data_IF_759706077833
#
_entry.id   IF_759706077833
#
_cell.length_a   1.000
_cell.length_b   1.000
_cell.length_c   1.000
_cell.angle_alpha   90.00
_cell.angle_beta   90.00
_cell.angle_gamma   90.00
#
_symmetry.space_group_name_H-M   'P 1'
#
loop_
_entity.id
_entity.type
_entity.pdbx_description
1 polymer ?
#
# COMPACT_ATOMS: atom_id res chain seq x y z
N UNK A 1 -32.72 12.92 19.19
CA UNK A 1 -34.44 13.22 19.46
C UNK A 1 -35.03 14.54 20.36
N UNK A 2 -36.09 15.01 20.62
CA UNK A 2 -36.37 15.94 21.22
C UNK A 2 -37.85 16.81 20.82
N UNK A 3 -38.21 17.31 22.03
CA UNK A 3 -39.66 18.22 21.38
C UNK A 3 -39.36 19.66 21.66
N UNK A 4 -40.38 20.52 21.64
CA UNK A 4 -40.38 22.28 21.31
C UNK A 4 -39.87 22.86 22.87
N UNK A 5 -40.54 21.88 23.91
CA UNK A 5 -39.56 21.89 25.18
C UNK A 5 -38.57 21.90 25.81
N UNK A 6 -37.84 20.54 25.31
CA UNK A 6 -36.63 20.14 25.92
C UNK A 6 -35.14 20.43 24.08
N UNK A 7 -35.76 20.78 23.15
CA UNK A 7 -35.37 21.12 22.08
C UNK A 7 -34.78 19.75 21.46
N UNK A 8 -34.32 19.57 19.72
CA UNK A 8 -33.88 18.72 19.52
C UNK A 8 -32.35 18.83 19.14
N UNK A 9 -31.64 17.74 19.35
CA UNK A 9 -30.74 17.25 19.17
C UNK A 9 -30.27 16.75 17.68
N UNK A 10 -29.64 17.13 16.87
CA UNK A 10 -29.34 16.63 15.55
C UNK A 10 -27.67 16.06 15.73
N UNK A 11 -27.88 14.42 15.57
CA UNK A 11 -25.76 14.04 15.52
C UNK A 11 -25.78 13.15 14.29
N UNK A 12 -24.68 13.90 13.71
CA UNK A 12 -23.79 13.26 12.45
C UNK A 12 -22.75 12.04 12.90
N UNK A 13 -23.11 11.14 12.26
CA UNK A 13 -22.05 10.26 12.57
C UNK A 13 -21.08 9.75 11.41
N UNK A 14 -19.99 10.14 11.58
CA UNK A 14 -18.89 9.86 10.82
C UNK A 14 -18.99 8.12 10.50
N UNK A 15 -19.18 7.60 9.29
CA UNK A 15 -18.30 5.81 8.98
C UNK A 15 -17.07 5.71 8.88
N UNK A 16 -16.63 4.55 9.68
CA UNK A 16 -15.64 4.21 9.70
C UNK A 16 -14.91 4.06 8.06
N UNK A 17 -13.26 4.99 8.20
CA UNK A 17 -12.97 5.24 6.40
C UNK A 17 -12.96 3.64 6.14
N UNK A 18 -13.19 3.60 4.56
CA UNK A 18 -13.16 2.52 3.77
C UNK A 18 -11.66 2.24 3.60
N UNK A 19 -11.38 0.62 3.63
CA UNK A 19 -10.13 0.72 3.23
C UNK A 19 -9.31 -0.51 2.01
N UNK A 20 -8.82 -0.76 1.89
CA UNK A 20 -8.10 -1.56 0.81
C UNK A 20 -6.74 -2.24 1.32
N UNK A 21 -6.40 -3.29 0.56
CA UNK A 21 -5.33 -4.18 0.33
C UNK A 21 -4.32 -3.88 -0.91
N UNK A 22 -2.83 -4.15 -0.86
CA UNK A 22 -2.21 -4.07 -1.93
C UNK A 22 -1.31 -5.80 -1.74
N UNK A 23 -1.62 -6.38 -2.47
CA UNK A 23 -0.78 -7.85 -3.18
C UNK A 23 0.63 -7.43 -3.69
N UNK A 24 1.60 -7.71 -2.69
CA UNK A 24 2.97 -8.16 -3.66
C UNK A 24 3.38 -9.42 -3.91
N UNK A 25 3.53 -9.77 -5.01
CA UNK A 25 4.62 -11.06 -5.65
C UNK A 25 6.01 -10.75 -6.39
N UNK A 26 6.95 -10.82 -5.80
CA UNK A 26 7.99 -10.48 -6.52
C UNK A 26 8.52 -12.15 -7.60
N UNK A 27 8.59 -11.91 -8.66
CA UNK A 27 8.74 -13.27 -9.61
C UNK A 27 10.44 -13.04 -10.03
N UNK A 28 11.58 -14.00 -10.08
CA UNK A 28 12.49 -14.60 -10.71
C UNK A 28 12.95 -14.93 -12.05
N UNK A 29 13.35 -14.32 -12.40
CA UNK A 29 13.08 -14.99 -14.08
C UNK A 29 14.85 -14.47 -14.37
N UNK A 30 15.46 -15.68 -15.29
CA UNK A 30 16.55 -15.61 -16.34
C UNK A 30 16.18 -14.67 -17.58
N UNK A 31 16.94 -13.98 -18.08
CA UNK A 31 16.93 -12.85 -19.05
C UNK A 31 16.24 -13.44 -20.66
N UNK A 32 15.97 -15.14 -20.82
CA UNK A 32 15.49 -15.64 -21.72
C UNK A 32 13.97 -15.69 -21.16
N UNK A 33 13.57 -15.49 -20.28
CA UNK A 33 12.17 -15.75 -19.12
C UNK A 33 11.96 -16.74 -18.77
N UNK A 34 12.56 -17.58 -18.18
CA UNK A 34 12.16 -19.02 -17.76
C UNK A 34 12.88 -18.82 -16.06
N UNK A 35 12.05 -19.28 -15.17
CA UNK A 35 12.17 -18.92 -14.00
C UNK A 35 13.86 -19.19 -12.97
N UNK A 36 14.41 -18.26 -12.34
CA UNK A 36 15.71 -18.47 -12.03
C UNK A 36 15.86 -19.43 -10.88
N UNK A 37 17.16 -20.34 -10.84
CA UNK A 37 17.76 -21.05 -10.30
C UNK A 37 17.23 -20.39 -8.26
N UNK A 38 16.72 -20.74 -7.42
CA UNK A 38 16.34 -20.10 -6.14
C UNK A 38 18.04 -20.06 -5.34
N UNK A 39 18.94 -20.76 -5.49
CA UNK A 39 20.60 -20.06 -5.22
C UNK A 39 20.82 -19.11 -5.76
N UNK A 40 20.10 -18.81 -6.86
CA UNK A 40 20.53 -17.56 -7.20
C UNK A 40 19.52 -16.15 -7.08
N UNK A 41 18.77 -16.29 -6.06
CA UNK A 41 17.89 -15.17 -5.44
C UNK A 41 18.21 -15.15 -4.03
N UNK A 42 17.89 -13.62 -4.55
CA UNK A 42 18.39 -12.54 -3.27
C UNK A 42 17.23 -11.92 -2.55
N UNK A 43 17.01 -11.67 -0.88
CA UNK A 43 16.41 -11.14 -0.30
C UNK A 43 16.04 -9.69 -0.95
N UNK A 44 14.92 -9.24 -1.29
CA UNK A 44 14.77 -7.71 -1.97
C UNK A 44 13.98 -6.93 -0.57
N UNK A 45 14.17 -5.71 -1.34
CA UNK A 45 13.35 -4.60 -0.19
C UNK A 45 12.16 -4.00 -1.26
N UNK A 46 10.46 -4.06 -0.77
CA UNK A 46 10.00 -2.81 -1.31
C UNK A 46 9.23 -2.23 -0.75
N UNK A 47 9.00 -0.92 -1.18
CA UNK A 47 8.69 0.19 -0.73
C UNK A 47 7.15 0.49 -1.26
N UNK A 48 6.09 0.53 -0.30
CA UNK A 48 4.85 0.79 -0.54
C UNK A 48 4.60 2.47 -0.64
N UNK A 49 4.36 3.17 -1.53
CA UNK A 49 3.96 4.57 -1.61
C UNK A 49 2.77 5.11 -2.01
N UNK A 50 2.02 6.22 -1.19
CA UNK A 50 0.95 6.54 -1.94
C UNK A 50 0.71 8.13 -2.52
N UNK A 51 0.01 8.23 -3.52
CA UNK A 51 0.04 9.49 -4.10
C UNK A 51 -1.82 10.04 -3.60
N UNK A 52 -1.58 11.09 -3.14
CA UNK A 52 -2.67 12.00 -2.53
C UNK A 52 -1.86 13.03 -3.36
N UNK A 53 -3.55 14.26 -3.98
CA UNK A 53 -2.87 15.46 -4.91
C UNK A 53 -1.73 15.51 -5.76
N UNK A 54 -1.13 14.34 -6.69
CA UNK A 54 -0.11 14.22 -6.89
C UNK A 54 1.08 14.25 -6.99
N UNK A 55 1.14 14.51 -5.02
CA UNK A 55 1.96 13.82 -4.33
C UNK A 55 2.23 12.61 -4.15
N UNK A 56 3.62 12.11 -4.14
CA UNK A 56 3.77 11.21 -4.11
C UNK A 56 4.89 10.78 -2.96
N UNK A 57 4.64 9.84 -1.80
CA UNK A 57 4.97 9.91 -0.16
C UNK A 57 5.06 8.41 0.09
N UNK A 58 6.22 7.84 1.25
CA UNK A 58 5.96 6.56 1.45
C UNK A 58 5.41 5.77 2.73
N UNK A 59 4.97 5.28 2.69
CA UNK A 59 3.78 4.22 3.22
C UNK A 59 4.66 3.43 4.70
N UNK A 60 5.21 3.76 5.71
CA UNK A 60 5.65 3.01 6.81
C UNK A 60 7.06 2.88 6.05
N UNK A 61 7.77 1.29 6.99
CA UNK A 61 8.93 1.16 6.73
C UNK A 61 8.75 0.41 5.31
N UNK A 62 10.25 0.18 4.62
CA UNK A 62 10.35 -1.04 3.48
C UNK A 62 10.35 -2.51 4.36
N UNK A 63 9.48 -3.11 3.24
CA UNK A 63 9.16 -4.81 3.64
C UNK A 63 10.25 -5.62 2.73
N UNK A 64 11.33 -6.53 3.53
CA UNK A 64 11.79 -8.19 2.51
C UNK A 64 10.63 -9.09 2.81
N UNK A 65 10.95 -9.17 1.13
CA UNK A 65 10.65 -10.20 0.23
C UNK A 65 11.74 -11.13 0.30
N UNK A 66 11.81 -12.82 0.67
CA UNK A 66 12.55 -13.19 0.49
C UNK A 66 12.02 -14.79 0.19
N UNK A 67 12.92 -16.18 0.63
CA UNK A 67 12.47 -17.38 0.12
C UNK A 67 11.24 -17.70 1.03
N UNK A 68 11.73 -17.17 2.55
CA UNK A 68 10.45 -17.45 3.85
C UNK A 68 9.37 -17.60 3.90
N UNK A 69 9.25 -16.02 2.98
CA UNK A 69 7.90 -15.51 2.98
C UNK A 69 7.24 -16.02 1.25
N UNK A 70 7.97 -16.77 0.69
CA UNK A 70 7.94 -17.24 -0.37
C UNK A 70 7.28 -15.83 -1.64
N UNK A 71 8.32 -14.63 -1.31
CA UNK A 71 8.37 -13.95 -1.84
C UNK A 71 7.00 -13.02 -2.01
N UNK A 72 6.15 -12.71 -0.95
CA UNK A 72 4.92 -12.41 -0.86
C UNK A 72 4.92 -11.49 0.45
N UNK A 73 4.17 -10.52 -0.14
CA UNK A 73 3.63 -9.87 1.35
C UNK A 73 2.09 -8.93 0.99
N UNK A 74 1.36 -8.87 1.92
CA UNK A 74 -0.07 -8.32 1.55
C UNK A 74 0.07 -6.87 2.78
N UNK A 75 -0.16 -5.81 2.10
CA UNK A 75 -0.61 -4.04 2.59
C UNK A 75 -1.75 -3.91 2.87
N UNK A 76 -2.36 -4.44 4.10
CA UNK A 76 -4.04 -4.45 4.07
C UNK A 76 -3.74 -3.05 5.70
N UNK A 77 -5.52 -3.19 5.71
CA UNK A 77 -6.43 -1.42 6.37
C UNK A 77 -5.68 -0.23 5.27
N UNK A 78 -5.44 -0.31 4.35
CA UNK A 78 -5.03 1.45 3.61
C UNK A 78 -6.09 2.55 3.37
N UNK A 79 -6.25 3.43 3.73
CA UNK A 79 -7.14 4.41 3.72
C UNK A 79 -7.74 4.56 1.88
N UNK A 80 -8.69 4.85 1.74
CA UNK A 80 -9.22 4.57 0.32
C UNK A 80 -9.00 6.29 0.09
N UNK A 81 -8.99 7.04 1.13
CA UNK A 81 -9.56 8.38 1.64
C UNK A 81 -8.38 9.01 2.42
N UNK A 82 -8.26 10.18 2.45
CA UNK A 82 -7.12 10.96 3.54
C UNK A 82 -8.12 12.39 3.28
N UNK A 83 -8.17 13.14 4.60
CA UNK A 83 -9.18 14.30 4.61
C UNK A 83 -7.48 15.25 4.81
N UNK A 84 -7.65 16.21 3.61
CA UNK A 84 -6.56 17.14 3.01
C UNK A 84 -7.26 18.59 3.35
N UNK A 85 -7.26 19.51 4.18
CA UNK A 85 -7.66 20.95 4.25
C UNK A 85 -9.03 20.60 4.61
N UNK A 86 -9.36 19.39 5.44
CA UNK A 86 -10.88 19.33 5.36
C UNK A 86 -12.13 18.37 4.58
N UNK A 87 -11.04 18.40 3.35
CA UNK A 87 -11.85 17.77 1.97
C UNK A 87 -11.54 16.46 1.84
N UNK A 88 -12.22 15.05 1.93
CA UNK A 88 -11.91 13.77 1.55
C UNK A 88 -10.88 14.01 0.28
N UNK A 89 -10.24 12.97 0.06
CA UNK A 89 -8.89 13.12 -1.89
C UNK A 89 -9.32 10.99 -1.31
N UNK A 90 -9.07 11.45 -2.44
CA UNK A 90 -8.51 9.90 -3.01
C UNK A 90 -7.26 9.83 -2.38
N UNK A 91 -6.64 8.48 -2.33
CA UNK A 91 -5.23 7.97 -2.29
C UNK A 91 -5.28 6.62 -2.98
N UNK A 92 -4.41 6.86 -4.04
CA UNK A 92 -3.63 5.98 -5.04
C UNK A 92 -2.40 5.29 -4.18
N UNK A 93 -2.44 4.26 -4.28
CA UNK A 93 -0.96 3.25 -3.54
C UNK A 93 -0.68 2.34 -4.83
N UNK A 94 1.23 2.53 -4.89
CA UNK A 94 1.61 2.11 -5.68
C UNK A 94 2.59 1.39 -5.32
N UNK A 95 3.59 0.19 -5.54
CA UNK A 95 4.60 -0.35 -4.55
C UNK A 95 5.98 -0.11 -6.26
N UNK A 96 7.30 -0.21 -5.15
CA UNK A 96 8.60 0.37 -5.72
C UNK A 96 9.44 -0.72 -5.05
N UNK A 97 10.42 -1.34 -5.90
CA UNK A 97 11.40 -2.15 -5.66
C UNK A 97 12.65 -1.34 -5.40
N UNK A 98 12.79 -1.34 -4.03
CA UNK A 98 14.34 -0.58 -3.80
C UNK A 98 15.52 -1.00 -4.75
N UNK A 99 16.53 -0.84 -5.35
CA UNK A 99 17.66 -0.96 -5.84
C UNK A 99 18.05 -1.81 -5.41
N UNK A 100 18.40 -3.36 -5.85
CA UNK A 100 19.21 -3.96 -5.48
C UNK A 100 21.02 -3.95 -6.69
N UNK A 101 22.11 -3.75 -5.69
CA UNK A 101 23.51 -3.32 -6.70
C UNK A 101 23.00 -5.07 -8.11
N UNK A 102 23.55 -4.91 -8.94
CA UNK A 102 23.61 -6.05 -9.63
C UNK A 102 22.51 -6.24 -10.50
N UNK A 103 20.76 -5.82 -10.42
CA UNK A 103 19.91 -6.10 -10.51
C UNK A 103 19.08 -4.52 -11.22
N UNK A 104 18.68 -5.19 -12.22
CA UNK A 104 17.72 -4.55 -12.71
C UNK A 104 15.69 -4.76 -12.69
N UNK A 105 15.20 -3.74 -12.44
CA UNK A 105 13.63 -3.63 -11.94
C UNK A 105 12.71 -3.45 -13.03
N UNK A 106 11.49 -4.21 -13.29
CA UNK A 106 10.74 -3.50 -13.78
C UNK A 106 9.21 -3.66 -13.36
N UNK A 107 9.10 -2.75 -12.56
CA UNK A 107 7.76 -2.08 -11.53
C UNK A 107 6.15 -2.37 -12.64
#
# INVERSE_FOLDING_TARGET
TGDATDGFTITNTENPPKTTEVDVTKVWKNPDGTTLDAESTVPVKVQLTKTINGQTTPVGNPVELNADNNWTHTFTGLPVTEKVNGTKVEVTYTVKELSIEGFTSTV
#
